data_IF_901517754200
#
_entry.id   IF_901517754200
#
_cell.length_a   1.000
_cell.length_b   1.000
_cell.length_c   1.000
_cell.angle_alpha   90.00
_cell.angle_beta   90.00
_cell.angle_gamma   90.00
#
_symmetry.space_group_name_H-M   'P 1'
#
loop_
_entity.id
_entity.type
_entity.pdbx_description
1 polymer ?
#
# COMPACT_ATOMS: atom_id res chain seq x y z
N UNK A 1 2.21 -10.50 4.52
CA UNK A 1 1.85 -9.47 3.70
C UNK A 1 0.74 -8.79 3.51
N UNK A 2 -0.12 -7.65 3.67
CA UNK A 2 -1.14 -7.24 3.98
C UNK A 2 -1.42 -6.52 3.04
N UNK A 3 -2.54 -6.22 2.49
CA UNK A 3 -3.84 -5.55 1.89
C UNK A 3 -4.13 -4.53 1.82
N UNK A 4 -4.33 -3.64 1.53
CA UNK A 4 -4.51 -2.58 1.98
C UNK A 4 -5.60 -2.20 0.22
N UNK A 5 -6.92 -1.45 0.83
CA UNK A 5 -7.91 -1.09 -0.52
C UNK A 5 -9.49 -1.65 -0.24
N UNK A 6 -10.58 -1.16 -1.17
CA UNK A 6 -11.33 -0.87 -0.99
C UNK A 6 -12.21 -2.42 -1.02
N UNK A 7 -11.33 -3.46 -1.36
CA UNK A 7 -12.39 -4.78 -1.68
C UNK A 7 -12.53 -5.43 -0.29
N UNK A 8 -13.50 -6.18 -0.34
CA UNK A 8 -14.10 -7.31 0.64
C UNK A 8 -12.92 -7.97 1.16
N UNK A 9 -11.97 -8.33 0.28
CA UNK A 9 -10.77 -9.11 0.44
C UNK A 9 -9.48 -8.86 1.15
N UNK A 10 -9.41 -7.09 1.74
CA UNK A 10 -8.81 -6.46 1.46
C UNK A 10 -8.51 -6.66 3.72
N UNK A 11 -6.83 -6.97 3.63
CA UNK A 11 -6.66 -7.13 5.33
C UNK A 11 -7.15 -5.97 6.13
N UNK A 12 -6.91 -4.79 5.21
CA UNK A 12 -7.36 -3.37 6.01
C UNK A 12 -8.07 -3.01 5.39
N UNK A 13 -9.37 -3.03 5.29
CA UNK A 13 -10.51 -2.19 4.64
C UNK A 13 -10.17 -0.71 4.70
N UNK A 14 -10.10 0.39 2.89
CA UNK A 14 -10.03 1.19 3.42
C UNK A 14 -11.30 1.72 1.97
N UNK A 15 -11.97 2.76 2.61
CA UNK A 15 -12.80 3.75 1.53
C UNK A 15 -12.55 4.85 1.53
N UNK A 16 -13.07 5.52 -0.14
CA UNK A 16 -13.01 6.71 -0.29
C UNK A 16 -12.32 7.04 -1.95
N UNK A 17 -12.75 8.48 -2.46
CA UNK A 17 -12.37 8.41 -3.72
C UNK A 17 -10.80 8.33 -3.58
N UNK A 18 -10.34 7.54 -4.74
CA UNK A 18 -8.93 7.43 -4.74
C UNK A 18 -8.34 6.11 -4.28
N UNK A 19 -9.42 5.30 -4.13
CA UNK A 19 -8.50 3.78 -3.09
C UNK A 19 -9.63 2.78 -4.14
N UNK A 20 -8.54 2.33 -4.53
CA UNK A 20 -8.78 1.03 -5.21
C UNK A 20 -8.79 0.19 -4.55
N UNK A 21 -10.07 -1.13 -5.84
CA UNK A 21 -10.07 -2.65 -5.02
C UNK A 21 -9.34 -3.22 -4.25
N UNK A 22 -7.76 -2.98 -4.96
CA UNK A 22 -6.43 -3.44 -3.88
C UNK A 22 -5.51 -2.41 -4.45
N UNK A 23 -5.75 -1.35 -3.55
CA UNK A 23 -4.43 -0.06 -3.49
C UNK A 23 -3.32 -0.04 -3.13
N UNK A 24 -3.08 -0.72 -2.21
CA UNK A 24 -1.72 -1.06 -2.07
C UNK A 24 -0.90 -2.60 -1.58
N UNK A 25 -0.26 -3.15 -1.12
CA UNK A 25 0.23 -4.70 -0.38
C UNK A 25 1.61 -3.84 0.82
N UNK A 26 1.78 -4.10 1.96
CA UNK A 26 2.58 -4.27 2.51
C UNK A 26 2.98 -5.42 3.34
N UNK A 27 4.64 -5.72 2.68
CA UNK A 27 5.33 -6.90 2.90
C UNK A 27 6.20 -6.38 4.33
N UNK A 28 6.40 -7.42 5.22
CA UNK A 28 7.63 -7.25 6.09
C UNK A 28 8.36 -8.75 5.95
N UNK A 29 9.50 -8.73 5.52
CA UNK A 29 10.20 -9.79 5.09
C UNK A 29 11.59 -9.52 6.27
N UNK A 30 11.90 -10.25 6.78
CA UNK A 30 12.77 -10.55 8.54
C UNK A 30 13.29 -9.00 9.13
N UNK A 31 11.96 -8.37 9.16
CA UNK A 31 12.16 -7.01 9.48
C UNK A 31 12.26 -5.86 8.72
N UNK A 32 13.02 -6.04 7.75
CA UNK A 32 12.39 -5.03 6.40
C UNK A 32 10.91 -4.81 5.75
N UNK A 33 10.28 -3.80 6.08
CA UNK A 33 8.70 -3.66 5.59
C UNK A 33 9.33 -3.15 4.11
N UNK A 34 8.26 -3.20 3.28
CA UNK A 34 8.29 -3.00 1.97
C UNK A 34 6.84 -2.62 1.65
N UNK A 35 6.41 -1.41 1.17
CA UNK A 35 5.52 -0.79 0.91
C UNK A 35 5.16 -1.38 -0.95
N UNK A 36 4.65 -1.95 -1.29
CA UNK A 36 3.94 -2.29 -2.82
C UNK A 36 3.26 -1.69 -3.52
N UNK A 37 3.14 -0.62 -4.25
CA UNK A 37 1.98 0.65 -4.73
C UNK A 37 1.20 -0.08 -5.79
N UNK A 38 -0.05 -0.38 -6.39
CA UNK A 38 -0.75 -0.98 -7.19
C UNK A 38 -1.24 -0.19 -8.17
N UNK A 39 -1.38 0.79 -7.47
CA UNK A 39 -1.68 2.21 -8.90
C UNK A 39 -1.28 3.45 -8.02
N UNK A 40 -0.85 4.65 -8.78
CA UNK A 40 0.13 5.83 -8.67
C UNK A 40 -0.83 6.43 -7.76
N UNK A 41 -1.81 6.46 -6.80
CA UNK A 41 -2.19 7.21 -6.12
C UNK A 41 -1.60 7.27 -4.45
N UNK A 42 -1.01 6.44 -4.53
CA UNK A 42 0.03 6.12 -3.10
C UNK A 42 1.08 6.89 -2.63
N UNK A 43 1.16 7.88 -1.93
CA UNK A 43 2.53 8.50 -1.54
C UNK A 43 3.16 8.19 -0.46
N UNK A 44 4.13 8.57 -0.23
CA UNK A 44 5.03 8.08 0.89
C UNK A 44 6.12 9.35 1.10
N UNK A 45 5.59 10.17 2.28
CA UNK A 45 6.02 11.24 2.56
C UNK A 45 6.16 12.33 2.17
N UNK A 46 4.62 12.63 1.42
CA UNK A 46 4.39 13.44 0.45
C UNK A 46 4.86 13.17 -0.97
N UNK A 47 5.43 12.14 -1.18
CA UNK A 47 6.00 12.12 -2.84
C UNK A 47 5.17 10.78 -3.17
N UNK A 48 4.39 11.32 -3.93
CA UNK A 48 3.65 9.53 -4.82
C UNK A 48 4.87 9.07 -5.10
N UNK A 49 4.52 7.24 -5.59
CA UNK A 49 5.27 6.67 -5.47
C UNK A 49 4.64 5.28 -6.32
N UNK A 50 4.99 4.77 -7.08
CA UNK A 50 4.97 4.15 -8.26
C UNK A 50 5.57 2.55 -8.54
N UNK A 51 6.60 2.88 -7.84
CA UNK A 51 7.96 1.46 -7.22
C UNK A 51 7.69 1.35 -6.08
N UNK A 52 7.87 0.26 -5.82
CA UNK A 52 8.15 -0.55 -4.37
C UNK A 52 9.21 0.13 -3.67
N UNK A 53 8.76 0.39 -1.98
CA UNK A 53 9.47 1.32 -1.00
C UNK A 53 9.53 0.41 -0.19
N UNK A 54 10.81 0.44 0.65
CA UNK A 54 11.41 0.25 2.04
C UNK A 54 10.53 1.25 2.75
N UNK A 55 9.89 1.12 3.85
CA UNK A 55 9.74 1.64 4.81
C UNK A 55 10.59 1.91 5.68
N UNK A 56 10.84 3.10 6.47
CA UNK A 56 11.78 3.30 7.15
C UNK A 56 11.28 4.07 8.93
N UNK A 57 11.34 4.09 9.58
CA UNK A 57 10.77 4.65 10.69
C UNK A 57 11.58 5.64 11.51
#
# INVERSE_FOLDING_TARGET
RVILGSDRNADIPVSGTGVEGIHCAIENNNGVVTLHPINGTTSIDGAVTNSSVRLAQ
#
